data_IF_127409068748
#
_entry.id   IF_127409068748
#
_cell.length_a   1.000
_cell.length_b   1.000
_cell.length_c   1.000
_cell.angle_alpha   90.00
_cell.angle_beta   90.00
_cell.angle_gamma   90.00
#
_symmetry.space_group_name_H-M   'P 1'
#
loop_
_entity.id
_entity.type
_entity.pdbx_description
1 polymer ?
#
# COMPACT_ATOMS: atom_id res chain seq x y z
N UNK A 1 -25.88 5.23 18.15
CA UNK A 1 -24.54 4.62 17.48
C UNK A 1 -23.80 4.99 16.05
N UNK A 2 -23.39 5.96 15.45
CA UNK A 2 -23.13 5.95 14.20
C UNK A 2 -21.67 5.15 14.08
N UNK A 3 -22.13 4.39 12.69
CA UNK A 3 -21.30 3.23 12.25
C UNK A 3 -20.26 4.49 11.59
N UNK A 4 -19.00 4.78 12.07
CA UNK A 4 -17.51 5.53 11.38
C UNK A 4 -17.50 4.85 10.00
N UNK A 5 -18.08 5.59 9.08
CA UNK A 5 -17.32 4.79 7.60
C UNK A 5 -16.04 5.08 7.29
N UNK A 6 -15.08 4.86 8.65
CA UNK A 6 -13.50 5.00 8.06
C UNK A 6 -13.31 3.29 8.16
N UNK A 7 -13.88 2.36 8.05
CA UNK A 7 -13.63 0.84 7.85
C UNK A 7 -13.78 0.29 6.49
N UNK A 8 -13.78 1.33 6.10
CA UNK A 8 -13.36 1.12 3.72
C UNK A 8 -12.11 0.59 3.38
N UNK A 9 -11.62 1.84 3.96
CA UNK A 9 -10.03 1.92 3.39
C UNK A 9 -9.24 1.92 4.46
N UNK A 10 -8.04 1.11 3.83
CA UNK A 10 -6.94 1.00 4.66
C UNK A 10 -5.59 1.99 4.57
N UNK A 11 -4.93 2.92 5.17
CA UNK A 11 -3.89 3.69 5.19
C UNK A 11 -2.29 3.49 5.55
N UNK A 12 -1.43 3.86 4.81
CA UNK A 12 0.05 3.71 5.01
C UNK A 12 0.69 4.64 4.68
N UNK A 13 1.26 5.32 5.04
CA UNK A 13 2.73 6.33 4.60
C UNK A 13 3.57 4.91 4.18
N UNK A 14 3.99 3.94 4.58
CA UNK A 14 5.05 3.33 3.86
C UNK A 14 4.83 3.10 2.71
N UNK A 15 5.77 3.40 1.84
CA UNK A 15 6.34 3.11 0.48
C UNK A 15 6.48 1.67 0.37
N UNK A 16 7.15 1.07 1.16
CA UNK A 16 7.53 -0.01 0.44
C UNK A 16 6.52 -1.17 1.13
N UNK A 17 5.80 -1.00 1.87
CA UNK A 17 4.54 -1.41 2.67
C UNK A 17 3.52 -1.66 1.21
N UNK A 18 3.39 -0.46 1.02
CA UNK A 18 2.16 0.38 -0.10
C UNK A 18 2.77 -0.55 -1.33
N UNK A 19 4.19 -0.40 -1.80
CA UNK A 19 4.44 -1.10 -3.16
C UNK A 19 4.58 -3.10 -3.09
N UNK A 20 4.52 -3.34 -1.87
CA UNK A 20 4.21 -4.82 -1.90
C UNK A 20 2.97 -5.07 -2.13
N UNK A 21 2.13 -4.51 -1.01
CA UNK A 21 0.72 -4.38 -1.11
C UNK A 21 0.02 -4.32 -2.92
N UNK A 22 0.75 -3.40 -3.37
CA UNK A 22 0.61 -3.12 -4.51
C UNK A 22 0.83 -3.92 -5.89
N UNK A 23 1.99 -4.62 -5.95
CA UNK A 23 2.57 -5.76 -6.44
C UNK A 23 1.96 -6.90 -6.48
N UNK A 24 1.30 -7.22 -4.79
CA UNK A 24 0.42 -8.45 -5.14
C UNK A 24 -0.86 -8.18 -5.66
N UNK A 25 -1.45 -7.15 -5.95
CA UNK A 25 -2.49 -6.71 -6.56
C UNK A 25 -3.95 -6.10 -6.00
N UNK A 26 -3.46 -5.24 -4.78
CA UNK A 26 -4.45 -5.03 -3.92
C UNK A 26 -4.77 -3.32 -4.88
N UNK A 27 -6.26 -3.03 -5.12
CA UNK A 27 -6.31 -1.76 -5.69
C UNK A 27 -5.35 -0.61 -4.64
N UNK A 28 -4.80 0.40 -5.46
CA UNK A 28 -4.64 1.77 -4.61
C UNK A 28 -6.19 2.48 -5.16
N UNK A 29 -6.36 3.14 -4.12
CA UNK A 29 -7.73 3.96 -4.54
C UNK A 29 -7.27 5.01 -4.22
N UNK A 30 -6.39 5.76 -3.23
CA UNK A 30 -5.84 7.36 -3.81
C UNK A 30 -4.81 7.13 -2.88
N UNK A 31 -3.87 8.14 -2.88
CA UNK A 31 -3.63 9.09 -2.18
C UNK A 31 -3.53 10.21 -1.44
N UNK A 32 -3.63 10.07 -0.24
CA UNK A 32 -3.93 11.46 0.00
C UNK A 32 -2.93 12.35 0.66
N UNK A 33 -2.58 13.81 0.92
CA UNK A 33 -1.50 14.03 1.04
C UNK A 33 -1.86 15.05 1.93
N UNK A 34 -1.44 14.80 3.57
CA UNK A 34 -1.72 15.15 4.70
C UNK A 34 -1.17 16.57 4.95
N UNK A 35 -0.13 16.99 4.16
CA UNK A 35 0.99 17.80 4.51
C UNK A 35 1.84 18.28 3.15
N UNK A 36 2.56 19.45 2.99
CA UNK A 36 3.39 19.13 2.29
C UNK A 36 4.94 17.88 2.00
N UNK A 37 4.86 17.39 2.80
CA UNK A 37 5.65 16.58 3.51
C UNK A 37 5.35 14.94 3.85
N UNK A 38 4.08 14.70 4.32
CA UNK A 38 3.49 13.56 4.27
C UNK A 38 2.43 13.29 3.71
N UNK A 39 2.70 11.94 3.17
CA UNK A 39 0.85 11.35 2.22
C UNK A 39 1.18 9.86 2.96
N UNK A 40 -0.43 9.33 1.99
CA UNK A 40 -0.53 8.31 2.84
C UNK A 40 -1.36 7.51 1.42
N UNK A 41 -0.56 6.65 1.60
CA UNK A 41 -1.27 5.21 -0.17
C UNK A 41 -2.35 4.89 0.79
N UNK A 42 -3.87 5.00 0.18
CA UNK A 42 -5.20 4.38 0.38
C UNK A 42 -5.66 3.22 -0.81
N UNK A 43 -5.92 1.94 0.05
CA UNK A 43 -6.10 0.93 -0.25
C UNK A 43 -7.52 0.15 0.29
N UNK A 44 -8.51 -0.51 -0.65
CA UNK A 44 -9.56 -1.05 0.06
C UNK A 44 -9.53 -1.91 0.89
N UNK A 45 -9.69 -1.68 2.05
CA UNK A 45 -9.68 -3.02 3.12
C UNK A 45 -10.24 -3.93 2.88
N UNK A 46 -9.72 -5.15 2.95
CA UNK A 46 -10.25 -6.40 2.63
C UNK A 46 -9.26 -7.49 3.43
N UNK A 47 -10.06 -8.36 3.74
CA UNK A 47 -9.24 -9.32 4.41
C UNK A 47 -7.91 -10.03 3.97
N UNK A 48 -7.44 -9.77 3.04
CA UNK A 48 -6.11 -9.91 1.99
C UNK A 48 -5.13 -9.13 2.49
N UNK A 49 -5.75 -8.01 2.45
CA UNK A 49 -5.12 -6.66 2.86
C UNK A 49 -4.39 -7.09 3.88
N UNK A 50 -5.71 -6.78 4.88
CA UNK A 50 -4.72 -7.85 6.34
C UNK A 50 -3.69 -8.83 6.35
N UNK A 51 -3.85 -9.67 5.91
CA UNK A 51 -3.30 -11.28 5.46
C UNK A 51 -1.47 -10.49 4.99
N UNK A 52 -1.69 -9.90 3.97
CA UNK A 52 -0.42 -9.99 3.33
C UNK A 52 0.21 -8.52 4.02
N UNK A 53 -0.25 -7.87 4.64
CA UNK A 53 0.65 -7.11 5.70
C UNK A 53 0.99 -7.27 7.05
N UNK A 54 -0.16 -8.47 7.35
CA UNK A 54 1.09 -9.14 8.62
C UNK A 54 2.06 -10.27 8.05
N UNK A 55 1.65 -10.98 6.93
CA UNK A 55 3.04 -11.67 6.13
C UNK A 55 4.38 -10.71 5.75
N UNK A 56 3.78 -9.36 5.56
CA UNK A 56 5.17 -8.16 5.04
C UNK A 56 5.91 -7.95 6.27
N UNK A 57 5.04 -7.76 7.75
CA UNK A 57 5.99 -7.71 8.91
C UNK A 57 6.77 -8.57 9.30
N UNK A 58 5.86 -9.60 10.07
CA UNK A 58 6.24 -10.85 10.52
C UNK A 58 6.52 -12.30 9.87
N UNK A 59 6.61 -12.11 8.89
CA UNK A 59 7.10 -13.65 8.23
C UNK A 59 7.99 -14.25 8.39
N UNK A 60 8.44 -15.24 8.42
CA UNK A 60 10.31 -15.76 7.99
C UNK A 60 10.73 -15.71 6.93
N UNK A 61 11.82 -15.77 7.34
CA UNK A 61 12.64 -15.35 6.22
C UNK A 61 12.71 -16.11 4.82
N UNK A 62 12.32 -16.08 3.59
CA UNK A 62 11.73 -16.74 2.42
C UNK A 62 10.63 -17.12 2.22
N UNK A 63 9.71 -16.27 3.41
CA UNK A 63 8.39 -17.46 3.36
C UNK A 63 7.63 -16.65 1.80
N UNK A 64 7.17 -17.84 1.05
CA UNK A 64 6.28 -17.86 -0.13
C UNK A 64 5.38 -16.53 0.02
N UNK A 65 4.78 -16.24 0.80
CA UNK A 65 3.63 -15.38 0.90
C UNK A 65 4.39 -14.10 0.61
N UNK A 66 5.69 -13.38 0.61
CA UNK A 66 6.48 -12.41 0.52
C UNK A 66 7.03 -12.30 -0.84
N UNK A 67 6.85 -13.37 -1.68
CA UNK A 67 7.67 -13.58 -2.48
C UNK A 67 6.84 -12.75 -3.63
N UNK A 68 7.69 -11.90 -4.38
CA UNK A 68 7.42 -10.63 -5.37
C UNK A 68 8.25 -10.94 -6.63
N UNK A 69 7.69 -11.08 -7.62
CA UNK A 69 8.94 -10.60 -8.99
C UNK A 69 9.23 -9.48 -8.73
N UNK A 70 10.25 -9.28 -8.98
CA UNK A 70 11.38 -8.09 -8.87
C UNK A 70 10.73 -6.63 -9.57
N UNK A 71 10.29 -7.49 -10.76
CA UNK A 71 9.76 -6.37 -12.23
C UNK A 71 8.64 -5.76 -10.94
N UNK A 72 8.05 -6.48 -10.90
CA UNK A 72 6.25 -6.27 -10.67
C UNK A 72 6.74 -4.95 -9.23
N UNK A 73 7.61 -5.55 -8.36
CA UNK A 73 7.85 -4.89 -7.21
C UNK A 73 8.27 -3.28 -7.40
N UNK A 74 9.04 -3.51 -8.43
CA UNK A 74 9.96 -1.56 -8.84
C UNK A 74 9.10 -1.05 -9.87
N UNK A 75 8.61 -1.74 -10.82
CA UNK A 75 6.96 -1.39 -11.46
C UNK A 75 5.98 -0.90 -10.48
N UNK A 76 5.71 -1.27 -9.46
CA UNK A 76 4.85 -0.82 -7.90
C UNK A 76 5.92 0.47 -7.72
N UNK A 77 7.03 0.66 -6.58
CA UNK A 77 7.39 1.26 -6.52
C UNK A 77 7.23 2.66 -7.42
N UNK A 78 8.38 2.61 -8.47
CA UNK A 78 7.61 3.87 -9.52
C UNK A 78 6.47 4.07 -9.95
N UNK A 79 5.30 3.59 -9.91
CA UNK A 79 4.33 3.81 -9.95
C UNK A 79 3.51 4.87 -8.60
N UNK A 80 3.90 4.09 -7.95
CA UNK A 80 3.75 4.58 -6.65
C UNK A 80 4.48 6.10 -6.42
N UNK A 81 5.75 5.97 -6.37
CA UNK A 81 6.29 7.61 -6.57
C UNK A 81 5.63 8.60 -7.78
N UNK A 82 5.57 8.00 -8.77
CA UNK A 82 5.13 8.90 -10.03
C UNK A 82 3.91 9.76 -9.66
N UNK A 83 3.05 8.80 -9.52
CA UNK A 83 1.24 9.56 -8.28
C UNK A 83 1.73 10.47 -7.29
N UNK A 84 2.56 10.12 -6.34
CA UNK A 84 2.93 11.10 -5.11
C UNK A 84 3.89 11.97 -5.40
N UNK A 85 4.16 12.51 -6.71
CA UNK A 85 4.81 13.54 -7.48
C UNK A 85 4.02 14.25 -7.98
N UNK A 86 2.87 13.97 -8.95
CA UNK A 86 2.50 14.15 -10.16
C UNK A 86 1.08 15.34 -10.02
N UNK A 87 1.84 16.09 -8.59
CA UNK A 87 1.02 17.38 -8.63
C UNK A 87 2.01 18.65 -8.56
N UNK A 88 3.63 18.91 -8.78
CA UNK A 88 4.28 19.70 -8.38
C UNK A 88 4.32 20.23 -9.72
N UNK A 89 3.54 21.07 -10.09
CA UNK A 89 3.25 21.59 -11.95
C UNK A 89 2.55 22.79 -11.73
#
# INVERSE_FOLDING_TARGET
MNKDYSNRYFRTSNLYAAAFLFAKGLALVNIDKLTSTKSQFVFEDTPEREYLLQQYNFAPENSLDCSVDVRKFIFALKTLKERLYQQEI
#
